data_IF_269381283226
#
_entry.id   IF_269381283226
#
_cell.length_a   1.000
_cell.length_b   1.000
_cell.length_c   1.000
_cell.angle_alpha   90.00
_cell.angle_beta   90.00
_cell.angle_gamma   90.00
#
_symmetry.space_group_name_H-M   'P 1'
#
loop_
_entity.id
_entity.type
_entity.pdbx_description
1 polymer ?
#
# COMPACT_ATOMS: atom_id res chain seq x y z
N UNK A 1 -3.13 -9.49 1.81
CA UNK A 1 -4.46 -9.19 0.58
C UNK A 1 -4.80 -10.41 0.58
N UNK A 2 -4.54 -11.62 0.59
CA UNK A 2 -5.49 -13.17 0.15
C UNK A 2 -6.06 -13.68 1.41
N UNK A 3 -5.74 -13.07 2.51
CA UNK A 3 -6.73 -13.47 3.92
C UNK A 3 -7.62 -12.66 3.97
N UNK A 4 -7.77 -11.58 3.47
CA UNK A 4 -9.11 -10.20 3.75
C UNK A 4 -9.84 -10.57 2.72
N UNK A 5 -9.35 -11.16 1.76
CA UNK A 5 -10.39 -11.59 0.18
C UNK A 5 -11.06 -12.83 1.13
N UNK A 6 -10.90 -13.81 1.61
CA UNK A 6 -11.45 -14.90 2.00
C UNK A 6 -12.27 -14.61 3.23
N UNK A 7 -12.00 -13.48 4.37
CA UNK A 7 -13.09 -13.15 5.49
C UNK A 7 -14.18 -12.52 4.26
N UNK A 8 -14.27 -11.58 3.66
CA UNK A 8 -15.50 -11.04 2.42
C UNK A 8 -15.95 -11.87 1.97
N UNK A 9 -15.33 -13.26 1.17
CA UNK A 9 -16.60 -14.12 0.90
C UNK A 9 -16.90 -15.21 1.65
N UNK A 10 -16.49 -15.09 2.89
CA UNK A 10 -17.34 -15.49 4.31
C UNK A 10 -18.29 -14.72 4.43
N UNK A 11 -18.20 -13.31 4.33
CA UNK A 11 -19.44 -12.23 5.13
C UNK A 11 -20.14 -12.40 3.82
N UNK A 12 -19.92 -12.76 2.86
CA UNK A 12 -20.93 -12.54 2.23
C UNK A 12 -22.49 -13.77 1.80
N UNK A 13 -23.50 -12.96 2.37
CA UNK A 13 -24.88 -13.53 2.71
C UNK A 13 -25.12 -14.36 1.31
N UNK A 14 -25.38 -16.01 1.28
CA UNK A 14 -26.22 -16.75 0.61
C UNK A 14 -27.32 -16.17 0.44
N UNK A 15 -27.67 -15.75 -0.56
CA UNK A 15 -29.03 -15.12 -0.81
C UNK A 15 -29.79 -16.14 -1.29
N UNK A 16 -30.59 -16.99 -0.17
CA UNK A 16 -31.72 -17.63 -0.59
C UNK A 16 -32.84 -16.52 -1.58
N UNK A 17 -33.03 -17.11 -2.68
CA UNK A 17 -33.86 -16.50 -3.66
C UNK A 17 -35.70 -17.20 -2.86
N UNK A 18 -36.37 -16.18 -2.49
CA UNK A 18 -37.27 -16.33 -1.59
C UNK A 18 -37.82 -15.88 0.32
N UNK A 19 -37.63 -15.10 0.57
CA UNK A 19 -38.19 -14.25 1.77
C UNK A 19 -37.19 -12.55 1.72
N UNK A 20 -38.16 -12.14 0.87
CA UNK A 20 -38.17 -10.12 0.80
C UNK A 20 -38.34 -10.39 2.69
N UNK A 21 -37.20 -10.04 3.29
CA UNK A 21 -36.90 -9.71 4.23
C UNK A 21 -37.33 -8.61 4.39
N UNK A 22 -38.26 -7.43 5.16
CA UNK A 22 -38.39 -6.47 4.97
C UNK A 22 -37.14 -5.31 5.62
N UNK A 23 -36.07 -5.86 6.13
CA UNK A 23 -34.97 -4.86 7.07
C UNK A 23 -34.21 -4.44 5.62
N UNK A 24 -34.25 -4.33 4.68
CA UNK A 24 -33.13 -4.06 3.42
C UNK A 24 -33.54 -2.73 2.98
N UNK A 25 -35.15 -2.44 3.33
CA UNK A 25 -35.71 -1.10 2.59
C UNK A 25 -34.39 0.10 3.05
N UNK A 26 -33.55 0.40 3.83
CA UNK A 26 -32.87 1.43 3.80
C UNK A 26 -31.68 1.50 3.38
N UNK A 27 -31.14 0.53 2.57
CA UNK A 27 -29.87 -0.46 1.65
C UNK A 27 -29.78 0.67 0.32
N UNK A 28 -28.97 1.37 0.17
CA UNK A 28 -28.33 2.06 -0.80
C UNK A 28 -28.12 1.45 -2.09
N UNK A 29 -28.12 -0.28 -1.66
CA UNK A 29 -27.00 -0.82 -3.10
C UNK A 29 -28.15 -1.93 -3.28
N UNK A 30 -28.34 -2.36 -4.55
CA UNK A 30 -29.23 -2.84 -5.32
C UNK A 30 -29.26 -4.35 -4.90
N UNK A 31 -28.14 -4.90 -3.76
CA UNK A 31 -28.44 -6.24 -3.62
C UNK A 31 -27.45 -6.21 -2.37
N UNK A 32 -28.65 -5.21 -1.72
CA UNK A 32 -28.01 -4.88 -0.01
C UNK A 32 -26.66 -5.02 0.56
N UNK A 33 -25.92 -5.37 1.22
CA UNK A 33 -24.67 -5.00 1.69
C UNK A 33 -23.90 -6.28 0.66
N UNK A 34 -24.04 -7.32 0.12
CA UNK A 34 -23.59 -8.21 -0.63
C UNK A 34 -22.76 -7.32 -2.19
N UNK A 35 -23.51 -5.93 -2.16
CA UNK A 35 -23.14 -5.17 -3.27
C UNK A 35 -22.08 -4.21 -2.85
N UNK A 36 -22.37 -3.78 -1.61
CA UNK A 36 -20.93 -2.93 -1.08
C UNK A 36 -19.58 -4.28 -0.80
N UNK A 37 -19.72 -4.91 -0.35
CA UNK A 37 -18.39 -6.24 -0.40
C UNK A 37 -18.35 -6.56 -1.83
N UNK A 38 -18.89 -6.59 -3.05
CA UNK A 38 -18.17 -6.86 -4.17
C UNK A 38 -17.36 -5.26 -4.19
N UNK A 39 -17.51 -4.06 -4.15
CA UNK A 39 -17.30 -2.99 -4.37
C UNK A 39 -16.29 -2.84 -3.55
N UNK A 40 -15.84 -3.15 -2.13
CA UNK A 40 -14.84 -3.47 -1.81
C UNK A 40 -13.45 -4.50 -1.93
N UNK A 41 -13.92 -5.79 -2.56
CA UNK A 41 -12.95 -6.61 -3.38
C UNK A 41 -12.82 -5.80 -4.95
N UNK A 42 -13.45 -5.18 -5.26
CA UNK A 42 -12.97 -4.30 -6.83
C UNK A 42 -11.99 -3.83 -6.35
N UNK A 43 -12.11 -2.49 -5.25
CA UNK A 43 -11.24 -1.59 -4.91
C UNK A 43 -9.52 -2.77 -4.05
N UNK A 44 -9.95 -3.40 -3.32
CA UNK A 44 -8.98 -4.34 -2.99
C UNK A 44 -8.03 -5.04 -4.10
N UNK A 45 -8.72 -5.54 -4.98
CA UNK A 45 -7.93 -6.31 -6.02
C UNK A 45 -7.42 -5.64 -6.87
N UNK A 46 -7.48 -3.88 -7.29
CA UNK A 46 -7.17 -2.51 -8.16
C UNK A 46 -5.80 -2.11 -7.58
N UNK A 47 -5.98 -2.17 -6.27
CA UNK A 47 -4.76 -2.09 -4.66
C UNK A 47 -3.58 -2.88 -5.47
N UNK A 48 -2.80 -1.93 -6.37
CA UNK A 48 -1.50 -2.84 -6.75
C UNK A 48 -0.15 -1.50 -6.11
N UNK A 49 0.32 -2.69 -5.16
CA UNK A 49 2.00 -1.71 -5.11
C UNK A 49 2.50 -1.65 -5.63
N UNK A 50 2.60 -1.59 -7.48
CA UNK A 50 3.58 -0.66 -8.02
C UNK A 50 3.39 0.51 -8.34
N UNK A 51 1.65 0.63 -7.79
CA UNK A 51 1.36 2.04 -7.70
C UNK A 51 2.19 3.26 -6.83
N UNK A 52 2.77 2.67 -6.14
CA UNK A 52 3.55 3.44 -5.13
C UNK A 52 4.71 3.85 -5.48
N UNK A 53 5.16 3.46 -6.76
CA UNK A 53 6.79 3.97 -6.79
C UNK A 53 6.81 5.41 -7.78
N UNK A 54 6.96 6.08 -7.34
CA UNK A 54 7.44 7.78 -7.57
C UNK A 54 8.22 7.68 -8.63
N UNK A 55 8.71 8.24 -9.89
CA UNK A 55 10.07 8.14 -10.68
C UNK A 55 10.49 9.53 -10.63
N UNK A 56 11.61 9.33 -10.59
CA UNK A 56 12.58 10.63 -10.08
C UNK A 56 12.16 11.87 -10.60
N UNK A 57 11.93 11.73 -11.90
CA UNK A 57 11.79 12.83 -13.18
C UNK A 57 10.39 13.02 -12.65
N UNK A 58 9.79 12.44 -11.89
CA UNK A 58 8.17 13.27 -11.53
C UNK A 58 8.15 14.27 -10.20
N UNK A 59 8.93 13.43 -8.95
CA UNK A 59 9.41 14.31 -8.18
C UNK A 59 10.27 13.25 -7.28
N UNK A 60 11.34 14.20 -6.83
CA UNK A 60 12.21 13.60 -5.94
C UNK A 60 11.61 13.66 -3.90
N UNK A 61 12.33 12.44 -3.27
CA UNK A 61 11.72 12.47 -1.59
C UNK A 61 12.13 14.14 -1.13
N UNK A 62 11.35 13.90 -0.77
CA UNK A 62 10.87 15.51 0.89
C UNK A 62 12.70 15.31 1.16
N UNK A 63 12.78 16.62 1.72
CA UNK A 63 14.45 16.93 2.41
C UNK A 63 13.91 16.26 3.76
N UNK A 64 15.12 15.92 4.36
CA UNK A 64 15.49 14.32 5.15
C UNK A 64 15.29 15.24 6.19
N UNK A 65 14.39 14.42 7.45
CA UNK A 65 14.20 15.32 8.47
C UNK A 65 16.20 15.13 9.61
N UNK A 66 16.06 16.03 10.33
CA UNK A 66 17.42 16.36 11.17
C UNK A 66 17.33 15.32 12.10
N UNK A 67 16.28 14.09 12.71
CA UNK A 67 16.53 13.90 13.80
C UNK A 67 16.53 12.54 13.72
N UNK A 68 17.55 11.85 12.43
CA UNK A 68 17.54 10.52 12.02
C UNK A 68 19.18 10.30 12.68
N UNK A 69 19.40 8.90 12.84
CA UNK A 69 21.10 8.38 13.28
C UNK A 69 21.76 8.50 11.76
N UNK A 70 20.80 8.84 10.64
CA UNK A 70 21.78 8.57 9.61
C UNK A 70 21.84 10.32 9.19
N UNK A 71 22.36 11.05 8.58
CA UNK A 71 22.21 12.18 7.66
C UNK A 71 21.40 11.84 6.69
N UNK A 72 20.22 11.60 6.94
CA UNK A 72 19.16 10.96 5.20
C UNK A 72 18.38 10.11 5.75
N UNK A 73 17.03 9.83 5.13
CA UNK A 73 15.92 9.41 5.45
C UNK A 73 16.26 7.80 4.59
N UNK A 74 15.76 6.71 4.60
CA UNK A 74 15.88 5.72 4.03
C UNK A 74 14.85 5.41 3.17
N UNK A 75 14.44 5.15 1.88
CA UNK A 75 13.83 4.85 0.96
C UNK A 75 13.78 3.14 0.46
N UNK A 76 13.07 2.70 -0.16
CA UNK A 76 13.30 1.37 -1.23
C UNK A 76 13.27 2.21 -2.60
N UNK A 77 14.48 2.04 -3.46
CA UNK A 77 14.81 2.43 -4.49
C UNK A 77 15.15 1.31 -5.87
N UNK A 78 14.68 1.51 -7.03
CA UNK A 78 15.42 1.36 -8.00
C UNK A 78 16.00 2.28 -8.99
N UNK A 79 16.91 1.08 -9.11
CA UNK A 79 18.45 1.77 -10.26
C UNK A 79 18.64 1.41 -11.86
N UNK A 80 19.07 2.07 -12.18
CA UNK A 80 18.76 1.76 -14.07
C UNK A 80 19.30 0.52 -14.46
N UNK A 81 20.05 0.28 -13.77
CA UNK A 81 21.11 -1.32 -14.57
C UNK A 81 20.02 -2.41 -13.20
N UNK A 82 19.79 -1.81 -12.57
CA UNK A 82 19.23 -2.66 -11.10
C UNK A 82 17.97 -3.96 -11.82
N UNK A 83 17.83 -4.70 -11.44
CA UNK A 83 17.10 -6.36 -11.68
C UNK A 83 16.32 -6.31 -10.74
N UNK A 84 16.65 -6.00 -8.89
CA UNK A 84 15.97 -5.95 -7.77
C UNK A 84 15.72 -4.35 -7.35
N UNK A 85 14.90 -4.50 -6.55
CA UNK A 85 15.20 -2.54 -5.76
C UNK A 85 15.42 -3.09 -4.60
N UNK A 86 16.45 -2.56 -4.21
CA UNK A 86 16.84 -2.50 -2.25
C UNK A 86 16.78 -1.25 -1.62
N UNK A 87 17.02 -0.90 -0.28
CA UNK A 87 17.38 0.19 0.44
C UNK A 87 18.41 0.98 0.37
N UNK A 88 17.86 2.60 -0.14
CA UNK A 88 19.13 3.80 -0.18
C UNK A 88 19.30 4.69 0.67
N UNK A 89 20.12 5.78 1.01
CA UNK A 89 19.97 6.88 1.65
C UNK A 89 19.67 7.91 0.89
N UNK A 90 18.65 9.07 1.21
CA UNK A 90 18.17 10.25 0.44
C UNK A 90 18.98 11.12 1.78
N UNK A 91 19.92 12.18 1.02
CA UNK A 91 20.58 12.86 1.68
C UNK A 91 19.69 14.42 1.51
N UNK A 92 19.28 14.54 0.87
CA UNK A 92 18.27 15.71 0.16
C UNK A 92 18.81 16.64 -1.06
N UNK A 93 19.97 15.69 -1.71
CA UNK A 93 20.90 16.13 -3.03
C UNK A 93 20.65 14.70 -3.83
N UNK A 94 21.30 13.27 -3.43
CA UNK A 94 21.05 12.31 -3.97
C UNK A 94 21.63 11.10 -3.22
N UNK A 95 20.88 10.27 -3.82
CA UNK A 95 20.88 8.99 -3.22
C UNK A 95 22.00 7.97 -3.01
N UNK A 96 22.38 7.67 -1.92
CA UNK A 96 23.14 7.00 -1.96
C UNK A 96 23.63 5.52 -1.28
N UNK A 97 23.74 4.74 -1.42
CA UNK A 97 24.15 3.14 -0.42
C UNK A 97 25.12 3.12 0.91
N UNK A 98 26.05 4.25 0.87
CA UNK A 98 27.13 4.50 1.96
C UNK A 98 28.08 4.83 1.28
N UNK A 99 28.55 4.20 0.09
CA UNK A 99 29.63 4.28 -0.58
C UNK A 99 29.48 4.89 -1.81
N UNK A 100 28.92 4.82 -2.88
CA UNK A 100 28.27 5.58 -4.20
C UNK A 100 26.97 6.67 -4.07
N UNK A 101 27.16 7.01 -5.12
CA UNK A 101 25.65 7.87 -5.54
C UNK A 101 25.16 6.76 -6.72
N UNK A 102 23.91 6.60 -6.60
CA UNK A 102 23.06 6.03 -7.18
C UNK A 102 22.13 6.74 -8.38
N UNK A 103 22.33 6.20 -9.77
CA UNK A 103 21.60 6.36 -10.92
C UNK A 103 20.21 6.01 -9.89
N UNK A 104 19.30 6.16 -9.50
CA UNK A 104 17.75 5.55 -9.22
C UNK A 104 17.04 6.59 -9.86
N UNK A 105 16.21 5.69 -10.30
CA UNK A 105 15.16 5.99 -11.30
C UNK A 105 13.15 6.04 -10.66
N UNK A 106 13.58 5.30 -9.62
CA UNK A 106 11.97 5.29 -8.84
C UNK A 106 12.46 5.12 -7.41
N UNK A 107 11.38 5.82 -6.86
CA UNK A 107 11.47 5.38 -5.34
C UNK A 107 10.17 5.38 -4.67
N UNK A 108 10.05 4.64 -3.86
CA UNK A 108 9.02 4.61 -2.60
C UNK A 108 9.34 4.90 -1.07
N UNK A 109 8.69 5.45 -0.24
CA UNK A 109 8.65 5.30 0.81
C UNK A 109 8.36 3.83 1.42
N UNK A 110 9.05 3.84 2.74
CA UNK A 110 9.17 2.53 3.51
C UNK A 110 7.91 2.52 4.54
N UNK A 111 7.18 1.51 4.23
CA UNK A 111 6.30 1.13 5.86
C UNK A 111 6.77 1.64 6.78
N UNK A 112 5.71 1.85 7.71
CA UNK A 112 5.74 2.18 8.95
C UNK A 112 6.47 1.24 9.99
N UNK A 113 7.43 1.27 10.70
CA UNK A 113 7.97 0.18 11.83
C UNK A 113 6.77 -0.38 12.10
N UNK A 114 6.91 -2.04 12.03
CA UNK A 114 6.13 -2.75 13.43
C UNK A 114 5.88 -2.29 14.84
N UNK A 115 5.16 -2.10 15.38
CA UNK A 115 4.57 -1.77 16.81
C UNK A 115 4.34 -3.19 16.95
N UNK A 116 5.00 -4.28 18.53
CA UNK A 116 5.22 -4.51 18.89
C UNK A 116 3.86 -4.31 20.01
N UNK A 117 2.68 -4.87 19.57
CA UNK A 117 0.95 -4.75 20.56
C UNK A 117 1.74 -5.68 21.95
N UNK A 118 1.64 -5.41 22.92
CA UNK A 118 1.38 -6.18 24.34
C UNK A 118 0.34 -7.18 24.43
N UNK A 119 0.63 -8.76 24.02
CA UNK A 119 -0.31 -9.47 24.20
C UNK A 119 -0.77 -9.59 25.94
N UNK A 120 -1.82 -9.14 26.09
CA UNK A 120 -2.56 -9.14 27.24
C UNK A 120 -3.54 -10.29 27.25
#
# INVERSE_FOLDING_TARGET
MKIFLKVIDKLKKQTQYGEIAEPYLNCKYNKGWNDALEKVEELIASYNLSENWIPVDMKLPPEPKPNHIFKGDIYLITVKKGTIPFRAMWNGEYFTDGFEKLEVIAWMPLPEPYKEKKHE
#
